data_IF_191404348379
#
_entry.id   IF_191404348379
#
_cell.length_a   1.000
_cell.length_b   1.000
_cell.length_c   1.000
_cell.angle_alpha   90.00
_cell.angle_beta   90.00
_cell.angle_gamma   90.00
#
_symmetry.space_group_name_H-M   'P 1'
#
loop_
_entity.id
_entity.type
_entity.pdbx_description
1 polymer ?
#
# COMPACT_ATOMS: atom_id res chain seq x y z
N UNK A 1 -22.61 19.09 7.48
CA UNK A 1 -20.89 18.55 6.15
C UNK A 1 -20.62 17.95 6.60
N UNK A 2 -19.72 16.60 6.53
CA UNK A 2 -18.82 16.06 6.97
C UNK A 2 -17.08 16.52 6.78
N UNK A 3 -16.58 16.90 7.70
CA UNK A 3 -15.03 17.15 7.29
C UNK A 3 -14.47 16.16 7.01
N UNK A 4 -14.03 15.74 5.97
CA UNK A 4 -13.24 14.14 5.65
C UNK A 4 -12.38 14.39 5.12
N UNK A 5 -11.22 14.71 5.93
CA UNK A 5 -10.16 14.52 5.53
C UNK A 5 -9.72 12.99 5.43
N UNK A 6 -9.83 12.34 4.62
CA UNK A 6 -9.99 10.75 4.36
C UNK A 6 -8.74 10.93 2.79
N UNK A 7 -8.03 10.05 2.92
CA UNK A 7 -7.58 9.27 1.70
C UNK A 7 -8.51 8.12 0.92
N UNK A 8 -8.20 8.62 -0.33
CA UNK A 8 -9.05 7.89 -1.28
C UNK A 8 -8.12 6.79 -1.85
N UNK A 9 -8.61 5.38 -1.88
CA UNK A 9 -7.35 4.31 -2.51
C UNK A 9 -8.44 3.40 -3.40
N UNK A 10 -9.85 3.76 -3.76
CA UNK A 10 -10.74 2.71 -4.60
C UNK A 10 -10.23 3.48 -6.00
N UNK A 11 -9.26 4.02 -6.94
CA UNK A 11 -9.24 3.94 -7.75
C UNK A 11 -8.25 2.91 -7.84
N UNK A 12 -6.86 2.65 -6.70
CA UNK A 12 -6.46 1.39 -7.05
C UNK A 12 -6.99 0.15 -7.67
N UNK A 13 -8.10 -0.27 -7.75
CA UNK A 13 -8.68 -1.41 -8.02
C UNK A 13 -9.29 -1.33 -9.45
N UNK A 14 -9.07 0.44 -10.31
CA UNK A 14 -9.23 0.55 -11.45
C UNK A 14 -8.01 0.39 -12.08
N UNK A 15 -6.95 1.11 -11.45
CA UNK A 15 -5.62 1.50 -12.24
C UNK A 15 -4.88 0.61 -12.11
N UNK A 16 -4.63 -0.67 -11.24
CA UNK A 16 -3.98 -1.70 -11.03
C UNK A 16 -4.06 -3.12 -12.09
N UNK A 17 -3.43 -3.49 -12.16
CA UNK A 17 -3.51 -5.29 -13.32
C UNK A 17 -4.29 -6.09 -11.70
N UNK A 18 -4.84 -6.98 -11.70
CA UNK A 18 -5.22 -8.04 -10.80
C UNK A 18 -4.20 -8.39 -9.85
N UNK A 19 -3.08 -8.67 -11.00
CA UNK A 19 -1.83 -9.60 -9.84
C UNK A 19 -0.96 -7.78 -9.04
N UNK A 20 -1.11 -6.43 -9.42
CA UNK A 20 -0.56 -5.63 -8.89
C UNK A 20 -1.30 -5.41 -7.72
N UNK A 21 -3.01 -5.12 -7.66
CA UNK A 21 -3.93 -5.40 -6.91
C UNK A 21 -3.81 -6.17 -5.92
N UNK A 22 -3.02 -7.48 -6.24
CA UNK A 22 -3.22 -8.71 -5.34
C UNK A 22 -1.84 -8.05 -4.33
N UNK A 23 -0.79 -7.87 -4.88
CA UNK A 23 0.47 -7.37 -4.19
C UNK A 23 0.14 -6.17 -3.43
N UNK A 24 -0.65 -5.54 -3.91
CA UNK A 24 -0.91 -4.29 -2.97
C UNK A 24 -1.65 -4.57 -1.76
N UNK A 25 -2.63 -5.25 -1.88
CA UNK A 25 -3.52 -5.77 -0.56
C UNK A 25 -2.89 -6.63 0.26
N UNK A 26 -1.63 -7.13 0.12
CA UNK A 26 -0.83 -7.62 0.91
C UNK A 26 -0.08 -6.88 1.48
N UNK A 27 0.79 -6.18 0.94
CA UNK A 27 1.49 -4.88 1.53
C UNK A 27 0.70 -3.87 2.25
N UNK A 28 -0.34 -3.25 1.89
CA UNK A 28 -1.44 -2.87 2.75
C UNK A 28 -1.82 -3.17 3.74
N UNK A 29 -1.65 -4.40 3.89
CA UNK A 29 -2.12 -5.36 5.29
C UNK A 29 -1.23 -5.14 6.07
N UNK A 30 0.51 -5.65 5.35
CA UNK A 30 1.46 -5.83 6.41
C UNK A 30 1.83 -4.41 7.19
N UNK A 31 1.58 -3.67 6.51
CA UNK A 31 1.35 -2.07 6.70
C UNK A 31 0.45 -1.73 7.89
N UNK A 32 -0.98 -1.90 7.60
CA UNK A 32 -1.68 -1.80 8.59
C UNK A 32 -1.69 -2.86 10.23
N UNK A 33 -1.30 -3.62 9.81
CA UNK A 33 -1.24 -4.84 10.63
C UNK A 33 0.12 -4.34 12.26
N UNK A 34 1.52 -3.59 11.31
CA UNK A 34 2.49 -3.20 11.45
C UNK A 34 2.11 -2.26 12.48
N UNK A 35 1.40 -1.01 11.86
CA UNK A 35 0.76 -0.28 12.68
C UNK A 35 -0.28 -0.49 13.76
N UNK A 36 -0.51 -1.37 13.50
CA UNK A 36 -1.84 -1.64 14.58
C UNK A 36 -1.06 -2.48 16.19
N UNK A 37 0.52 -2.94 16.13
CA UNK A 37 0.93 -3.88 16.56
C UNK A 37 1.82 -3.02 17.22
N UNK A 38 2.85 -2.34 16.19
CA UNK A 38 4.36 -1.60 16.95
C UNK A 38 4.20 -0.32 16.53
N UNK A 39 3.06 0.49 16.12
CA UNK A 39 2.87 1.85 15.98
C UNK A 39 3.23 2.17 14.14
N UNK A 40 3.75 3.47 13.36
CA UNK A 40 4.18 4.08 12.86
C UNK A 40 5.80 3.76 12.74
N UNK A 41 6.02 3.45 11.76
CA UNK A 41 7.16 2.67 11.04
C UNK A 41 8.40 3.36 9.96
N UNK A 42 9.53 3.86 10.10
CA UNK A 42 10.19 4.47 8.77
C UNK A 42 10.32 3.97 7.59
N UNK A 43 10.29 2.00 8.12
CA UNK A 43 10.44 1.59 6.81
C UNK A 43 9.63 -0.16 7.39
N UNK A 44 9.09 -0.23 6.68
CA UNK A 44 8.32 -1.88 6.55
C UNK A 44 8.62 -2.70 5.68
N UNK A 45 8.33 -4.07 6.36
CA UNK A 45 8.99 -4.88 5.77
C UNK A 45 7.86 -6.34 5.69
N UNK A 46 8.17 -7.32 4.65
CA UNK A 46 7.51 -8.58 4.70
C UNK A 46 8.15 -9.34 4.11
N UNK A 47 8.29 -10.74 4.19
CA UNK A 47 9.09 -11.49 3.00
C UNK A 47 8.36 -11.79 1.81
N UNK A 48 9.40 -12.14 1.29
CA UNK A 48 8.66 -12.44 -0.29
C UNK A 48 8.24 -13.40 -0.80
N UNK A 49 7.96 -14.50 0.41
CA UNK A 49 7.53 -15.79 -0.12
C UNK A 49 6.00 -15.50 0.22
N UNK A 50 5.90 -14.69 1.73
CA UNK A 50 4.40 -14.06 2.24
C UNK A 50 3.95 -13.63 1.06
N UNK A 51 4.20 -12.39 0.22
CA UNK A 51 4.30 -11.82 -1.08
C UNK A 51 3.55 -12.90 -1.77
N UNK A 52 4.52 -13.19 -2.19
CA UNK A 52 3.91 -14.87 -3.44
C UNK A 52 2.74 -15.29 -3.05
N UNK A 53 2.98 -16.22 -1.43
CA UNK A 53 1.89 -16.84 -1.08
C UNK A 53 0.49 -16.37 -0.84
N UNK A 54 0.69 -15.04 -0.21
CA UNK A 54 -0.84 -14.18 -0.06
C UNK A 54 -1.49 -13.60 -1.17
N UNK A 55 -0.35 -13.25 -2.20
CA UNK A 55 -1.24 -12.52 -3.29
C UNK A 55 -1.68 -13.85 -4.53
N UNK A 56 -1.48 -14.62 -4.73
CA UNK A 56 -0.75 -16.09 -5.49
C UNK A 56 -0.55 -15.29 -6.77
N UNK A 57 0.89 -14.73 -6.68
CA UNK A 57 1.77 -14.36 -8.16
C UNK A 57 2.87 -15.79 -8.09
N UNK A 58 2.64 -15.82 -9.19
CA UNK A 58 3.75 -17.33 -9.77
C UNK A 58 5.21 -16.98 -9.46
N UNK A 59 5.90 -15.51 -9.25
CA UNK A 59 7.09 -15.56 -9.64
C UNK A 59 7.48 -13.79 -8.89
N UNK A 60 9.05 -13.98 -8.76
CA UNK A 60 9.57 -12.42 -8.14
C UNK A 60 9.39 -11.42 -8.68
N UNK A 61 9.92 -11.78 -10.42
CA UNK A 61 9.40 -10.68 -11.76
C UNK A 61 8.39 -9.94 -11.66
N UNK A 62 7.05 -11.03 -11.43
CA UNK A 62 5.80 -10.79 -11.28
C UNK A 62 5.54 -9.73 -10.77
N UNK A 63 6.22 -10.29 -9.35
CA UNK A 63 5.76 -9.25 -8.06
C UNK A 63 6.69 -8.07 -8.22
N UNK A 64 8.02 -7.78 -8.93
CA UNK A 64 8.56 -6.65 -9.48
C UNK A 64 8.11 -5.74 -10.27
N UNK A 65 6.73 -6.51 -11.36
CA UNK A 65 6.25 -5.74 -12.10
C UNK A 65 5.30 -5.59 -12.02
N UNK A 66 4.36 -6.10 -10.27
CA UNK A 66 3.32 -5.44 -9.81
C UNK A 66 3.83 -4.16 -8.84
N UNK A 67 5.07 -4.38 -8.44
CA UNK A 67 5.28 -3.16 -7.80
C UNK A 67 5.54 -1.99 -8.17
N UNK A 68 6.49 -1.80 -9.63
CA UNK A 68 6.47 -1.04 -10.52
C UNK A 68 4.88 -0.46 -10.98
N UNK A 69 4.04 -1.01 -11.24
CA UNK A 69 2.35 -0.44 -10.83
C UNK A 69 2.24 0.47 -9.62
N UNK A 70 2.45 -0.52 -8.44
CA UNK A 70 2.10 0.26 -7.45
C UNK A 70 2.71 1.62 -7.58
N UNK A 71 3.82 1.85 -7.74
CA UNK A 71 4.91 2.79 -7.78
C UNK A 71 3.99 4.23 -8.18
N UNK A 72 3.47 3.59 -9.59
CA UNK A 72 3.24 4.56 -10.37
C UNK A 72 1.81 5.37 -9.90
N UNK A 73 0.78 4.67 -8.76
CA UNK A 73 -0.10 4.83 -8.27
C UNK A 73 -0.23 6.17 -7.82
N UNK A 74 -1.00 7.50 -7.07
CA UNK A 74 -1.22 8.04 -6.29
C UNK A 74 -2.41 7.81 -5.58
N UNK A 75 -2.59 7.97 -4.35
CA UNK A 75 -3.08 8.20 -3.43
C UNK A 75 -3.60 9.78 -3.15
N UNK A 76 -5.28 10.19 -3.86
CA UNK A 76 -5.51 11.20 -3.38
C UNK A 76 -6.27 11.46 -2.07
N UNK A 77 -5.99 12.39 -1.52
CA UNK A 77 -6.35 12.94 -0.11
C UNK A 77 -6.85 14.31 -0.48
N UNK A 78 -8.07 14.43 0.38
CA UNK A 78 -8.73 15.70 0.37
C UNK A 78 -8.66 16.42 1.88
N UNK A 79 -7.96 17.34 1.80
CA UNK A 79 -7.67 18.45 2.89
C UNK A 79 -8.19 19.40 3.01
N UNK A 80 -9.47 19.91 3.31
CA UNK A 80 -10.32 20.78 3.79
C UNK A 80 -10.38 21.62 2.04
N UNK A 81 -9.73 22.75 1.89
CA UNK A 81 -9.58 23.27 0.59
C UNK A 81 -8.56 22.91 -0.76
N UNK A 82 -7.73 21.71 -0.43
CA UNK A 82 -7.49 21.08 -1.78
C UNK A 82 -7.04 19.86 -1.78
N UNK A 83 -6.64 19.53 -2.68
CA UNK A 83 -5.87 18.00 -2.44
C UNK A 83 -4.62 17.39 -2.97
N UNK A 84 -4.28 16.64 -2.10
CA UNK A 84 -2.95 16.38 -2.29
C UNK A 84 -2.53 14.96 -3.10
N UNK A 85 -1.77 14.84 -3.58
CA UNK A 85 -1.19 13.76 -4.42
C UNK A 85 -0.22 12.48 -4.12
N UNK A 86 -0.26 11.88 -3.32
CA UNK A 86 0.83 10.87 -2.36
C UNK A 86 1.44 9.37 -3.42
N UNK A 87 2.46 9.44 -3.37
CA UNK A 87 2.57 7.87 -4.28
C UNK A 87 1.82 7.03 -3.05
N UNK A 88 1.81 5.46 -2.67
CA UNK A 88 1.58 4.86 -1.93
C UNK A 88 2.97 4.18 -1.51
N UNK A 89 4.05 4.03 -2.20
CA UNK A 89 5.04 3.42 -1.75
C UNK A 89 6.17 4.86 -2.02
N UNK A 90 6.79 5.23 -1.29
CA UNK A 90 7.79 6.63 -0.73
C UNK A 90 9.12 5.69 -1.48
N UNK A 91 9.40 4.78 -0.87
CA UNK A 91 10.74 4.11 -1.64
C UNK A 91 10.31 2.30 -0.95
N UNK A 92 10.90 1.41 -2.43
CA UNK A 92 10.29 0.01 -2.23
C UNK A 92 11.77 -0.69 -2.46
N UNK A 93 12.60 -1.66 -1.87
CA UNK A 93 13.51 -2.41 -2.22
C UNK A 93 13.09 -4.51 -2.33
N UNK A 94 13.24 -4.70 -3.18
CA UNK A 94 13.59 -6.39 -2.85
C UNK A 94 15.11 -6.54 -2.90
N UNK A 95 14.62 -7.60 -1.68
CA UNK A 95 16.73 -7.76 -1.55
C UNK A 95 16.60 -8.94 -0.32
N UNK A 96 17.32 -9.98 -0.75
CA UNK A 96 17.32 -11.11 -0.09
C UNK A 96 16.23 -11.77 0.37
N UNK A 97 15.37 -12.00 -0.32
CA UNK A 97 13.97 -12.82 -0.13
C UNK A 97 13.07 -11.45 1.00
N UNK A 98 13.45 -10.22 1.05
CA UNK A 98 12.28 -9.76 1.62
C UNK A 98 12.10 -8.49 0.73
N UNK A 99 10.69 -7.70 0.59
CA UNK A 99 10.25 -7.10 0.83
C UNK A 99 10.62 -5.77 1.50
N UNK A 100 11.22 -4.60 1.24
CA UNK A 100 11.56 -3.32 2.42
C UNK A 100 10.74 -2.22 1.63
N UNK A 101 9.98 -1.32 1.97
CA UNK A 101 8.91 -0.12 1.91
C UNK A 101 8.96 0.92 2.65
N UNK A 102 8.92 2.08 2.27
CA UNK A 102 8.38 3.05 3.32
C UNK A 102 7.20 3.58 2.69
N UNK A 103 6.36 4.24 3.54
CA UNK A 103 4.74 5.06 2.78
C UNK A 103 5.11 6.49 3.38
N UNK A 104 4.22 7.49 3.12
CA UNK A 104 4.71 9.09 3.28
C UNK A 104 3.70 9.03 4.50
N UNK A 105 3.97 9.60 5.90
CA UNK A 105 3.47 9.75 6.86
C UNK A 105 2.17 10.23 7.28
N UNK A 106 1.44 11.31 6.00
CA UNK A 106 0.23 11.59 5.86
C UNK A 106 -0.32 10.37 5.23
N UNK A 107 -0.33 9.21 4.78
CA UNK A 107 -0.90 8.08 4.27
C UNK A 107 -0.91 6.88 5.13
N UNK A 108 0.72 7.06 5.96
CA UNK A 108 0.15 6.31 6.90
C UNK A 108 -0.66 6.37 8.42
N UNK A 109 -1.24 7.57 8.13
CA UNK A 109 -2.49 7.81 9.35
C UNK A 109 -3.66 7.57 9.28
N UNK A 110 -3.80 7.18 7.58
CA UNK A 110 -4.63 6.99 6.71
C UNK A 110 -5.19 5.53 6.68
N UNK A 111 -4.06 5.02 6.61
CA UNK A 111 -4.13 3.54 6.54
C UNK A 111 -4.52 2.72 7.58
N UNK A 112 -3.93 3.60 8.81
CA UNK A 112 -4.64 2.85 10.35
C UNK A 112 -6.33 3.59 10.70
N UNK A 113 -6.75 4.09 10.16
CA UNK A 113 -7.99 4.72 9.82
C UNK A 113 -8.92 3.43 9.08
N UNK A 114 -8.37 3.03 7.54
CA UNK A 114 -9.61 2.30 7.01
C UNK A 114 -9.84 1.02 7.54
N UNK A 115 -11.37 0.82 7.81
CA UNK A 115 -11.58 -0.47 8.19
C UNK A 115 -11.17 -2.16 7.38
N UNK A 116 -10.73 -2.82 8.16
CA UNK A 116 -10.24 -4.11 7.25
C UNK A 116 -11.48 -4.56 5.92
N UNK A 117 -12.30 -4.47 5.77
CA UNK A 117 -13.52 -4.86 5.02
C UNK A 117 -13.07 -4.03 3.72
N UNK A 118 -12.35 -2.79 3.00
CA UNK A 118 -11.94 -1.68 2.54
C UNK A 118 -11.78 -2.49 1.06
N UNK A 119 -11.28 -3.96 1.30
CA UNK A 119 -10.41 -4.29 -0.59
C UNK A 119 -11.21 -5.90 -0.56
N UNK A 120 -12.27 -5.90 0.48
CA UNK A 120 -13.13 -7.03 -0.28
C UNK A 120 -13.76 -7.32 -1.55
#
# INVERSE_FOLDING_TARGET
MGNTNSADFSSFKKVLSPTAFACFRVLFENTRETIATRGPQQKYETSLDDVLSLSGVADVESVAQAIREIIQCQVEKHVENYVCFYPFLASVSIEAGKIRYSIHKDIEEEVSRIPAIFFV
#
